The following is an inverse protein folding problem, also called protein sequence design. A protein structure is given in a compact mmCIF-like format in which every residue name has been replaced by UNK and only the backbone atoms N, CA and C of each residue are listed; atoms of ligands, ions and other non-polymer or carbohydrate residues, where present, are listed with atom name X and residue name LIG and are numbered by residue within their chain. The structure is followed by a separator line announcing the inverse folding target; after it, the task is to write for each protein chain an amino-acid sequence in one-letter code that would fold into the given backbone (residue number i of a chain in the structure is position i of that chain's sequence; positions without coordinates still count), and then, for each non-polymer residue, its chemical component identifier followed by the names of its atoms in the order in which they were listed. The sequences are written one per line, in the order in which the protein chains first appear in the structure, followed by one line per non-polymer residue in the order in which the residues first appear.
data_IF_286447542892
#
_entry.id   IF_286447542892
#
_cell.length_a   1.000
_cell.length_b   1.000
_cell.length_c   1.000
_cell.angle_alpha   90.00
_cell.angle_beta   90.00
_cell.angle_gamma   90.00
#
_symmetry.space_group_name_H-M   'P 1'
#
loop_
_entity.id
_entity.type
_entity.pdbx_description
1 polymer ?
#
# COMPACT_ATOMS: atom_id res chain seq x y z
N UNK A 1 -52.69 1.56 44.56
CA UNK A 1 -51.08 1.17 43.90
C UNK A 1 -50.86 0.04 43.71
N UNK A 2 -50.96 -0.15 42.66
CA UNK A 2 -49.92 -1.71 42.05
C UNK A 2 -48.74 -1.68 42.06
N UNK A 3 -47.79 -2.40 42.76
CA UNK A 3 -46.61 -2.69 42.57
C UNK A 3 -46.17 -3.64 41.68
N UNK A 4 -45.91 -3.57 40.82
CA UNK A 4 -45.23 -4.53 39.42
C UNK A 4 -44.09 -5.13 39.99
N UNK A 5 -44.47 -6.60 40.37
CA UNK A 5 -43.25 -7.08 41.04
C UNK A 5 -42.98 -7.78 39.72
N UNK A 6 -41.42 -7.27 39.85
CA UNK A 6 -40.04 -7.61 38.51
C UNK A 6 -39.72 -9.08 39.37
N UNK A 7 -40.38 -10.25 38.95
CA UNK A 7 -39.55 -11.56 39.48
C UNK A 7 -38.82 -12.17 38.16
N UNK A 8 -38.30 -11.36 37.28
CA UNK A 8 -37.34 -11.10 36.36
C UNK A 8 -36.19 -12.46 36.27
N UNK A 9 -36.04 -13.79 35.81
CA UNK A 9 -35.29 -14.58 36.24
C UNK A 9 -34.05 -14.22 36.05
N UNK A 10 -33.13 -14.09 37.02
CA UNK A 10 -31.28 -13.14 36.53
C UNK A 10 -30.55 -14.06 35.37
N UNK A 11 -31.34 -15.18 34.00
CA UNK A 11 -30.58 -15.17 33.17
C UNK A 11 -31.00 -14.46 32.37
N UNK A 12 -32.21 -13.99 32.30
CA UNK A 12 -32.88 -13.27 31.39
C UNK A 12 -31.78 -11.68 31.21
N UNK A 13 -31.91 -11.09 32.49
CA UNK A 13 -30.90 -9.82 32.85
C UNK A 13 -29.50 -9.88 32.46
N UNK A 14 -29.14 -11.43 32.56
CA UNK A 14 -27.49 -11.58 32.36
C UNK A 14 -27.60 -11.24 30.94
N UNK A 15 -28.91 -12.39 30.15
CA UNK A 15 -28.19 -11.98 28.47
C UNK A 15 -28.67 -10.45 28.04
N UNK A 16 -29.67 -9.68 28.93
CA UNK A 16 -29.74 -8.91 28.43
C UNK A 16 -28.69 -7.61 28.52
N UNK A 17 -27.76 -7.68 29.60
CA UNK A 17 -26.75 -7.17 29.60
C UNK A 17 -25.93 -7.13 29.16
N UNK A 18 -25.28 -8.48 28.72
CA UNK A 18 -24.80 -8.72 27.91
C UNK A 18 -24.59 -8.72 26.16
N UNK A 19 -26.02 -8.69 25.90
CA UNK A 19 -26.60 -7.88 24.70
C UNK A 19 -26.54 -6.35 24.20
N UNK A 20 -26.19 -5.79 25.24
CA UNK A 20 -26.55 -4.24 25.45
C UNK A 20 -24.99 -4.33 25.21
N UNK A 21 -24.10 -4.53 26.18
CA UNK A 21 -22.56 -4.62 26.12
C UNK A 21 -22.02 -4.69 24.56
N UNK A 22 -22.63 -5.61 23.93
CA UNK A 22 -21.93 -6.25 22.41
C UNK A 22 -22.31 -4.90 21.62
N UNK A 23 -24.08 -4.68 21.82
CA UNK A 23 -24.54 -3.76 20.71
C UNK A 23 -23.45 -2.51 21.01
N UNK A 24 -23.04 -1.96 21.80
CA UNK A 24 -22.36 -0.83 22.35
C UNK A 24 -20.82 -1.35 21.93
N UNK A 25 -20.23 -1.85 22.36
CA UNK A 25 -18.98 -2.02 21.48
C UNK A 25 -19.24 -1.89 20.00
N UNK A 26 -20.00 -2.67 19.18
CA UNK A 26 -20.59 -2.99 17.71
C UNK A 26 -20.63 -1.14 17.56
N UNK A 27 -20.94 -0.29 17.96
CA UNK A 27 -21.60 0.85 17.83
C UNK A 27 -20.22 2.08 17.79
N UNK A 28 -19.69 1.45 19.01
CA UNK A 28 -18.09 2.16 19.53
C UNK A 28 -17.14 2.10 18.36
N UNK A 29 -17.27 0.67 17.96
CA UNK A 29 -16.26 0.40 16.76
C UNK A 29 -16.73 0.85 15.11
N UNK A 30 -17.50 1.10 14.90
CA UNK A 30 -17.94 1.73 13.99
C UNK A 30 -18.14 2.92 13.65
N UNK A 31 -18.35 3.69 15.15
CA UNK A 31 -18.26 5.04 15.04
C UNK A 31 -16.49 5.40 14.94
N UNK A 32 -15.85 5.09 15.74
CA UNK A 32 -14.13 4.72 15.17
C UNK A 32 -13.62 3.86 14.52
N UNK A 33 -13.80 3.93 12.97
CA UNK A 33 -13.10 3.42 12.28
C UNK A 33 -11.18 3.45 12.50
N UNK A 34 -11.09 2.33 12.91
CA UNK A 34 -9.47 1.85 13.15
C UNK A 34 -8.50 3.42 13.62
N UNK A 35 -8.16 3.68 14.19
CA UNK A 35 -6.96 4.86 14.48
C UNK A 35 -5.72 3.92 13.87
N UNK A 36 -6.01 3.72 12.23
CA UNK A 36 -5.25 3.05 11.37
C UNK A 36 -4.73 4.57 11.09
N UNK A 37 -3.51 4.74 11.29
CA UNK A 37 -2.13 6.00 10.46
C UNK A 37 -2.76 7.00 9.66
N UNK A 38 -2.83 8.23 9.60
CA UNK A 38 -3.37 9.40 8.92
C UNK A 38 -3.13 9.31 7.32
N UNK A 39 -3.88 8.02 6.69
CA UNK A 39 -3.40 8.56 5.18
C UNK A 39 -4.77 9.28 5.17
N UNK A 40 -3.83 10.17 4.11
CA UNK A 40 -4.64 11.20 3.52
C UNK A 40 -5.42 10.80 2.13
N UNK A 41 -6.40 10.49 2.22
CA UNK A 41 -7.65 9.51 1.76
C UNK A 41 -7.16 10.38 -0.05
N UNK A 42 -7.02 11.52 -0.01
CA UNK A 42 -6.87 12.37 -1.05
C UNK A 42 -5.68 12.41 -1.63
N UNK A 43 -4.47 11.48 -1.21
CA UNK A 43 -3.35 11.47 -1.41
C UNK A 43 -2.97 10.58 -2.90
N UNK A 44 -3.62 9.73 -2.50
CA UNK A 44 -4.01 8.88 -4.14
C UNK A 44 -4.45 9.20 -5.24
N UNK A 45 -5.78 10.03 -5.24
CA UNK A 45 -6.61 10.96 -6.08
C UNK A 45 -5.59 11.81 -6.26
N UNK A 46 -4.32 12.64 -5.87
CA UNK A 46 -3.81 13.57 -6.81
C UNK A 46 -2.52 13.21 -7.37
N UNK A 47 -2.23 11.64 -7.19
CA UNK A 47 -1.23 10.67 -8.06
C UNK A 47 -2.24 10.30 -9.30
N UNK A 48 -3.46 10.11 -9.13
CA UNK A 48 -3.92 9.94 -10.45
C UNK A 48 -4.10 10.72 -11.17
N UNK A 49 -4.03 12.29 -10.62
CA UNK A 49 -4.70 12.99 -11.61
C UNK A 49 -3.14 13.39 -12.21
N UNK A 50 -1.78 13.56 -11.91
CA UNK A 50 -0.79 13.50 -12.25
C UNK A 50 -0.67 12.42 -13.62
N UNK A 51 -0.51 11.38 -13.17
CA UNK A 51 -0.48 9.77 -14.36
C UNK A 51 -1.53 10.72 -15.61
N UNK A 52 -2.70 10.56 -15.19
CA UNK A 52 -3.70 10.88 -16.36
C UNK A 52 -3.11 12.04 -17.34
N UNK A 53 -2.55 13.08 -16.86
CA UNK A 53 -2.08 14.42 -17.44
C UNK A 53 -0.52 14.21 -18.00
N UNK A 54 -0.17 13.26 -17.69
CA UNK A 54 1.13 12.57 -18.50
C UNK A 54 1.15 11.76 -19.25
N UNK A 55 0.01 10.46 -18.83
CA UNK A 55 -0.52 9.67 -20.21
C UNK A 55 -1.28 10.84 -21.22
N UNK A 56 -1.80 11.70 -20.91
CA UNK A 56 -2.40 12.25 -22.22
C UNK A 56 -1.61 13.09 -23.19
N UNK A 57 -0.69 13.82 -22.29
CA UNK A 57 1.02 14.21 -22.82
C UNK A 57 1.45 13.36 -23.56
N UNK A 58 1.62 12.24 -23.29
CA UNK A 58 2.56 11.04 -24.00
C UNK A 58 1.68 10.91 -25.30
N UNK A 59 0.38 10.60 -25.59
CA UNK A 59 -0.12 10.52 -26.47
C UNK A 59 -0.23 11.78 -27.43
N UNK A 60 -0.14 12.82 -27.17
CA UNK A 60 -0.31 13.86 -27.71
C UNK A 60 1.27 13.89 -28.31
N UNK A 61 2.59 13.48 -28.36
CA UNK A 61 3.77 13.40 -28.65
C UNK A 61 4.06 12.55 -29.10
N UNK A 62 5.35 12.52 -30.19
CA UNK A 62 6.12 11.54 -30.63
C UNK A 62 6.69 10.43 -29.97
N UNK A 63 6.73 9.08 -29.71
CA UNK A 63 7.06 8.18 -29.25
C UNK A 63 8.31 8.13 -28.59
N UNK A 64 8.33 8.09 -27.22
CA UNK A 64 9.81 9.10 -25.83
C UNK A 64 11.01 8.06 -26.54
N UNK A 65 11.90 8.65 -26.85
CA UNK A 65 13.45 7.95 -27.73
C UNK A 65 13.39 7.23 -26.25
N UNK A 66 14.47 6.27 -26.32
CA UNK A 66 14.87 4.90 -25.32
C UNK A 66 15.43 5.48 -24.44
N UNK A 67 16.75 6.62 -24.76
CA UNK A 67 17.47 7.38 -23.31
C UNK A 67 16.48 8.13 -22.91
N UNK A 68 15.13 8.81 -22.89
CA UNK A 68 14.16 9.12 -22.41
C UNK A 68 13.41 8.27 -21.59
N UNK A 69 13.35 7.14 -22.06
CA UNK A 69 12.16 5.79 -21.28
C UNK A 69 13.21 5.75 -20.04
N UNK A 70 14.41 5.10 -20.38
CA UNK A 70 15.41 4.45 -19.55
C UNK A 70 15.93 5.50 -18.45
N UNK A 71 15.31 6.83 -18.78
CA UNK A 71 15.74 7.76 -17.51
C UNK A 71 14.52 8.01 -16.97
N UNK A 72 13.35 8.01 -17.21
CA UNK A 72 11.79 7.85 -16.66
C UNK A 72 11.77 6.42 -16.34
N UNK A 73 12.23 4.94 -16.27
CA UNK A 73 12.34 4.41 -15.65
C UNK A 73 12.94 4.20 -14.60
N UNK A 74 13.85 4.72 -14.40
CA UNK A 74 15.07 4.92 -13.55
C UNK A 74 14.49 6.46 -12.37
N UNK A 75 13.73 7.21 -12.91
CA UNK A 75 13.12 8.04 -11.43
C UNK A 75 12.45 7.46 -10.55
N UNK A 76 12.16 5.94 -10.30
CA UNK A 76 11.45 5.41 -9.57
C UNK A 76 11.25 3.92 -9.07
N UNK A 77 10.10 3.61 -8.85
CA UNK A 77 9.72 2.16 -8.29
C UNK A 77 8.59 1.84 -9.32
N UNK A 78 7.74 3.14 -9.37
CA UNK A 78 6.93 3.06 -10.32
C UNK A 78 6.19 4.19 -10.31
N UNK A 79 5.38 5.02 -11.45
CA UNK A 79 4.58 6.23 -11.69
C UNK A 79 3.47 5.90 -10.80
N UNK A 80 2.99 4.57 -10.53
CA UNK A 80 1.50 4.49 -9.94
C UNK A 80 1.96 4.02 -8.71
N UNK A 81 3.48 3.39 -8.23
CA UNK A 81 3.50 2.90 -7.00
C UNK A 81 4.34 3.70 -5.98
N UNK A 82 4.28 4.93 -6.85
CA UNK A 82 5.26 6.39 -5.98
C UNK A 82 6.05 5.54 -5.33
N UNK A 83 6.58 6.24 -4.23
CA UNK A 83 7.73 6.30 -3.21
C UNK A 83 7.27 4.72 -2.02
N UNK A 84 5.90 4.01 -2.06
CA UNK A 84 5.61 3.15 -1.54
C UNK A 84 6.90 1.77 -1.42
N UNK A 85 6.96 1.64 -0.05
CA UNK A 85 7.95 0.84 0.49
C UNK A 85 9.85 1.04 -0.25
N UNK A 86 9.82 2.29 -0.61
CA UNK A 86 11.25 2.47 -1.36
C UNK A 86 12.17 2.45 -0.63
N UNK A 87 12.31 2.52 0.46
CA UNK A 87 13.46 2.55 1.49
C UNK A 87 13.78 0.66 1.74
N UNK A 88 12.75 -0.15 1.75
CA UNK A 88 12.96 -1.62 1.49
C UNK A 88 13.29 -2.52 0.09
N UNK A 89 13.13 -1.68 -0.68
CA UNK A 89 13.27 -2.64 -2.26
C UNK A 89 15.18 -2.41 -2.22
N UNK A 90 15.78 -3.64 -3.06
CA UNK A 90 16.70 -3.88 -3.27
C UNK A 90 17.13 -2.68 -4.99
N UNK A 91 18.10 -2.10 -4.66
CA UNK A 91 19.01 -0.95 -5.27
C UNK A 91 20.18 -1.07 -5.74
N UNK A 92 21.04 -1.01 -6.43
CA UNK A 92 22.60 -0.36 -7.00
C UNK A 92 23.21 -0.14 -5.92
N UNK A 93 22.70 0.46 -5.19
CA UNK A 93 23.21 1.28 -3.88
C UNK A 93 23.59 0.37 -2.54
N UNK A 94 22.37 -0.21 -2.58
CA UNK A 94 22.41 -1.43 -1.16
C UNK A 94 22.28 -2.71 -1.70
N UNK A 95 22.81 -3.35 -2.87
CA UNK A 95 22.66 -4.55 -3.24
C UNK A 95 24.04 -4.12 -3.87
N UNK A 96 25.06 -5.37 -3.01
CA UNK A 96 26.13 -6.20 -3.90
C UNK A 96 25.87 -6.88 -5.03
N UNK A 97 24.76 -7.18 -5.48
CA UNK A 97 24.80 -7.47 -7.08
C UNK A 97 25.66 -7.30 -8.35
N UNK A 98 26.06 -8.79 -8.82
CA UNK A 98 27.42 -8.89 -10.71
C UNK A 98 26.34 -8.11 -11.56
N UNK A 99 26.86 -7.30 -12.21
CA UNK A 99 25.86 -6.87 -13.30
C UNK A 99 25.93 -7.82 -14.39
N UNK A 100 25.37 -7.92 -15.62
CA UNK A 100 25.25 -9.13 -16.53
C UNK A 100 26.53 -8.64 -16.93
N UNK A 101 27.15 -7.65 -17.52
CA UNK A 101 27.94 -7.65 -17.78
C UNK A 101 29.25 -8.08 -17.11
N UNK A 102 29.34 -8.09 -15.67
CA UNK A 102 29.94 -8.69 -15.53
C UNK A 102 30.42 -10.20 -15.26
N UNK A 103 28.90 -10.63 -15.10
CA UNK A 103 29.23 -12.29 -15.24
C UNK A 103 29.26 -13.15 -16.52
N UNK A 104 28.96 -11.84 -17.93
CA UNK A 104 29.41 -12.33 -19.17
C UNK A 104 31.18 -12.16 -19.01
N UNK A 105 31.85 -11.27 -18.85
CA UNK A 105 33.13 -10.77 -18.72
C UNK A 105 33.64 -11.80 -17.91
N UNK A 106 33.32 -13.03 -16.80
CA UNK A 106 33.71 -13.46 -15.77
C UNK A 106 33.53 -15.15 -16.50
N UNK A 107 32.65 -15.21 -17.48
CA UNK A 107 32.11 -16.55 -18.15
C UNK A 107 33.04 -16.65 -19.23
N UNK A 108 33.48 -15.70 -19.95
CA UNK A 108 34.55 -15.73 -21.10
C UNK A 108 35.71 -15.77 -20.69
N UNK A 109 36.15 -14.73 -18.96
CA UNK A 109 37.65 -15.00 -18.80
C UNK A 109 37.51 -16.61 -17.78
N UNK A 110 37.23 -17.25 -17.39
CA UNK A 110 37.27 -18.35 -17.66
C UNK A 110 37.06 -19.67 -18.71
N UNK A 111 36.77 -19.21 -19.75
CA UNK A 111 37.11 -20.06 -20.93
C UNK A 111 38.42 -20.15 -20.99
N UNK A 112 38.65 -18.76 -21.08
CA UNK A 112 40.46 -18.43 -21.50
C UNK A 112 40.93 -18.52 -20.66
N UNK A 113 41.03 -19.33 -19.85
CA UNK A 113 41.77 -19.81 -18.90
C UNK A 113 42.54 -21.84 -18.64
N UNK A 114 41.52 -22.17 -19.33
CA UNK A 114 42.14 -23.37 -20.05
C UNK A 114 42.78 -22.95 -21.76
#
# INVERSE_FOLDING_TARGET
MSFINFNLPVSRLVRSLITVCFCALLFVSNAFPALAITSSPTKGTDQLLGIEKEAQKAVLKDPMSMEETQKKANEGINEIQGDADSEKMKNPSNTNATSFEQQVRKAVSNIKKD
#
